data_IF_094497127741
#
_entry.id   IF_094497127741
#
_cell.length_a   1.000
_cell.length_b   1.000
_cell.length_c   1.000
_cell.angle_alpha   90.00
_cell.angle_beta   90.00
_cell.angle_gamma   90.00
#
_symmetry.space_group_name_H-M   'P 1'
#
loop_
_entity.id
_entity.type
_entity.pdbx_description
1 polymer ?
#
# COMPACT_ATOMS: atom_id res chain seq x y z
N UNK A 1 -24.60 29.63 10.17
CA UNK A 1 -24.94 28.05 10.48
C UNK A 1 -23.85 27.32 9.51
N UNK A 2 -24.35 26.16 9.92
CA UNK A 2 -23.68 25.13 8.98
C UNK A 2 -24.25 25.06 7.60
N UNK A 3 -25.57 25.79 6.79
CA UNK A 3 -25.88 25.79 5.47
C UNK A 3 -24.85 27.02 5.41
N UNK A 4 -25.18 28.25 5.69
CA UNK A 4 -24.06 29.28 5.26
C UNK A 4 -22.65 28.74 4.90
N UNK A 5 -21.98 28.05 5.99
CA UNK A 5 -20.72 27.33 5.40
C UNK A 5 -20.64 26.40 4.25
N UNK A 6 -21.34 25.65 4.41
CA UNK A 6 -22.06 24.51 2.90
C UNK A 6 -21.52 25.61 1.54
N UNK A 7 -22.65 26.53 1.47
CA UNK A 7 -22.70 27.46 0.88
C UNK A 7 -21.28 28.44 0.62
N UNK A 8 -20.51 29.05 1.04
CA UNK A 8 -19.22 29.47 0.93
C UNK A 8 -18.44 28.71 0.77
N UNK A 9 -18.03 27.51 0.96
CA UNK A 9 -17.48 26.31 0.47
C UNK A 9 -17.49 25.81 -1.09
N UNK A 10 -18.90 25.84 -1.50
CA UNK A 10 -19.09 25.45 -2.33
C UNK A 10 -19.13 26.43 -3.82
N UNK A 11 -19.11 27.79 -3.30
CA UNK A 11 -18.36 28.92 -4.33
C UNK A 11 -16.99 28.86 -3.68
N UNK A 12 -16.11 28.86 -3.41
CA UNK A 12 -14.84 28.17 -3.21
C UNK A 12 -14.31 27.32 -3.79
N UNK A 13 -15.08 25.97 -3.90
CA UNK A 13 -15.01 24.98 -4.91
C UNK A 13 -15.15 25.10 -6.31
N UNK A 14 -16.30 25.94 -6.53
CA UNK A 14 -17.07 26.44 -8.41
C UNK A 14 -15.87 27.69 -8.76
N UNK A 15 -14.97 28.02 -7.50
CA UNK A 15 -14.17 29.34 -8.15
C UNK A 15 -12.61 28.82 -8.31
N UNK A 16 -12.04 28.05 -7.19
CA UNK A 16 -11.22 27.47 -7.39
C UNK A 16 -10.46 25.92 -7.74
N UNK A 17 -12.11 24.74 -7.56
CA UNK A 17 -11.94 23.97 -7.81
C UNK A 17 -11.78 23.87 -9.68
N UNK A 18 -12.19 24.48 -10.25
CA UNK A 18 -12.12 23.87 -11.62
C UNK A 18 -10.33 23.98 -12.22
N UNK A 19 -9.82 22.14 -11.97
CA UNK A 19 -8.33 22.45 -12.63
C UNK A 19 -8.17 21.46 -11.01
N UNK A 20 -8.97 21.15 -9.81
CA UNK A 20 -8.01 20.46 -8.62
C UNK A 20 -8.80 19.20 -8.74
N UNK A 21 -10.30 19.20 -9.53
CA UNK A 21 -10.85 17.90 -9.64
C UNK A 21 -9.80 17.55 -10.79
N UNK A 22 -9.06 16.71 -10.07
CA UNK A 22 -8.35 15.30 -10.96
C UNK A 22 -9.60 14.87 -11.54
N UNK A 23 -9.44 14.55 -12.84
CA UNK A 23 -10.25 13.90 -13.82
C UNK A 23 -10.70 12.29 -12.91
N UNK A 24 -11.96 12.66 -12.79
CA UNK A 24 -12.47 11.37 -12.02
C UNK A 24 -11.47 9.60 -12.13
N UNK A 25 -10.58 9.60 -11.34
CA UNK A 25 -9.80 8.51 -11.57
C UNK A 25 -10.61 7.14 -11.20
N UNK A 26 -11.35 6.54 -12.23
CA UNK A 26 -11.78 4.75 -11.66
C UNK A 26 -10.67 4.25 -11.05
N UNK A 27 -9.82 4.42 -9.95
CA UNK A 27 -9.16 4.09 -9.36
C UNK A 27 -9.71 3.12 -8.52
N UNK A 28 -8.96 1.76 -8.01
CA UNK A 28 -9.55 0.47 -6.98
C UNK A 28 -9.91 0.95 -5.54
N UNK A 29 -10.96 1.02 -5.02
CA UNK A 29 -11.12 1.04 -3.56
C UNK A 29 -9.99 1.28 -3.09
N UNK A 30 -9.83 1.38 -1.83
CA UNK A 30 -8.94 1.49 -0.74
C UNK A 30 -8.86 0.07 -0.23
N UNK A 31 -8.18 -0.86 0.23
CA UNK A 31 -8.33 -1.79 1.14
C UNK A 31 -7.31 -1.74 2.27
N UNK A 32 -7.84 -2.39 3.23
CA UNK A 32 -7.09 -2.22 4.54
C UNK A 32 -6.74 -3.67 5.44
N UNK A 33 -6.18 -3.87 6.31
CA UNK A 33 -6.12 -4.93 7.62
C UNK A 33 -5.74 -4.57 8.81
N UNK A 34 -5.90 -5.23 9.68
CA UNK A 34 -5.11 -4.93 11.02
C UNK A 34 -4.63 -6.25 11.34
N UNK A 35 -3.24 -6.32 11.94
CA UNK A 35 -2.40 -7.37 12.21
C UNK A 35 -1.70 -7.40 13.25
N UNK A 36 -1.65 -7.78 14.76
CA UNK A 36 -0.72 -7.49 16.06
C UNK A 36 -0.37 -6.16 16.23
N UNK A 37 -1.27 -5.40 16.41
CA UNK A 37 -1.73 -3.88 17.03
C UNK A 37 -1.22 -2.85 15.94
N UNK A 38 -0.99 -3.04 14.78
CA UNK A 38 -0.70 -2.32 13.34
C UNK A 38 -2.06 -2.82 12.71
N UNK A 39 -2.12 -1.42 11.77
CA UNK A 39 -3.01 -1.06 10.81
C UNK A 39 -2.18 -0.73 9.40
N UNK A 40 -2.13 -1.76 8.42
CA UNK A 40 -2.12 -1.18 7.23
C UNK A 40 -2.85 -0.53 6.28
N UNK A 41 -2.54 0.33 5.37
CA UNK A 41 -3.92 0.95 4.66
C UNK A 41 -3.19 0.32 2.77
N UNK A 42 -3.18 0.38 2.43
CA UNK A 42 -3.34 0.15 0.55
C UNK A 42 -4.68 1.50 -0.24
N UNK A 43 -4.05 2.55 -0.41
CA UNK A 43 -4.79 3.82 -1.20
C UNK A 43 -4.35 3.70 -2.63
N UNK A 44 -5.24 3.53 -3.30
CA UNK A 44 -4.55 3.78 -4.62
C UNK A 44 -5.14 5.58 -4.96
N UNK A 45 -3.73 6.13 -5.43
CA UNK A 45 -3.85 7.75 -5.53
C UNK A 45 -3.68 7.90 -6.89
N UNK A 46 -4.21 9.66 -7.40
CA UNK A 46 -3.58 9.76 -8.69
C UNK A 46 -2.38 11.11 -8.72
N UNK A 47 -1.72 11.87 -9.55
CA UNK A 47 -1.16 12.94 -8.92
C UNK A 47 -0.74 13.43 -10.53
N UNK A 48 -0.41 14.72 -10.71
CA UNK A 48 0.66 14.97 -12.22
C UNK A 48 1.49 13.86 -12.78
N UNK A 49 2.15 13.50 -12.24
CA UNK A 49 2.95 11.87 -12.53
C UNK A 49 2.03 10.99 -12.52
N UNK A 50 0.72 10.74 -12.88
CA UNK A 50 0.10 9.25 -12.77
C UNK A 50 -0.43 8.63 -11.85
N UNK A 51 -0.97 7.31 -11.63
CA UNK A 51 -1.54 6.99 -11.14
C UNK A 51 -0.55 5.70 -9.82
N UNK A 52 -0.77 6.00 -8.49
CA UNK A 52 0.03 5.33 -7.54
C UNK A 52 -0.94 4.14 -6.94
N UNK A 53 -0.29 3.98 -5.83
CA UNK A 53 -0.36 3.05 -4.54
C UNK A 53 0.01 3.46 -3.77
N UNK A 54 -0.63 3.69 -2.82
CA UNK A 54 0.02 4.30 -1.47
C UNK A 54 -0.10 3.09 -0.38
N UNK A 55 0.88 2.21 0.58
CA UNK A 55 1.32 1.96 1.20
C UNK A 55 1.24 2.21 2.63
N UNK A 56 0.57 2.27 3.57
CA UNK A 56 0.83 2.96 5.24
C UNK A 56 0.92 1.60 5.96
N UNK A 57 2.00 1.58 6.62
CA UNK A 57 1.81 0.40 8.22
C UNK A 57 1.41 1.78 9.48
N UNK A 58 0.58 1.84 10.24
CA UNK A 58 0.14 2.71 11.29
C UNK A 58 -0.13 1.78 12.55
N UNK A 59 0.69 2.24 13.34
CA UNK A 59 0.47 1.51 14.76
C UNK A 59 0.52 2.64 15.74
N UNK A 60 -0.90 2.94 16.29
CA UNK A 60 -1.67 3.99 17.14
C UNK A 60 -1.37 3.91 18.00
N UNK A 61 -0.58 2.70 18.98
CA UNK A 61 -0.59 2.68 20.09
C UNK A 61 1.25 3.79 20.36
N UNK A 62 1.74 3.61 19.59
CA UNK A 62 2.87 4.45 19.30
C UNK A 62 3.28 5.88 18.83
N UNK A 63 2.01 5.59 18.11
CA UNK A 63 1.83 7.20 17.40
C UNK A 63 2.72 6.77 15.85
N UNK A 64 3.51 5.87 15.76
CA UNK A 64 4.27 5.61 14.31
C UNK A 64 3.15 5.48 13.09
N UNK A 65 3.92 5.97 12.19
CA UNK A 65 2.98 5.88 10.65
C UNK A 65 4.62 6.12 9.66
N UNK A 66 4.57 4.31 9.09
CA UNK A 66 5.39 4.71 7.90
C UNK A 66 4.63 4.39 6.50
N UNK A 67 5.32 5.39 5.71
CA UNK A 67 4.28 4.84 3.76
C UNK A 67 5.46 5.01 3.34
N UNK A 68 5.31 4.27 2.04
CA UNK A 68 5.57 4.00 0.71
C UNK A 68 4.66 4.26 -0.17
N UNK A 69 5.22 4.76 -1.36
CA UNK A 69 4.66 4.94 -2.68
C UNK A 69 5.13 4.28 -3.73
N UNK A 70 4.22 3.55 -4.82
CA UNK A 70 4.49 2.65 -5.59
C UNK A 70 4.14 3.10 -6.99
N UNK A 71 4.40 3.44 -8.06
CA UNK A 71 3.83 3.44 -9.51
C UNK A 71 3.12 2.18 -9.68
N UNK A 72 2.11 2.30 -10.42
CA UNK A 72 1.13 1.32 -11.23
C UNK A 72 2.73 0.78 -12.00
N UNK A 73 3.77 1.29 -12.31
CA UNK A 73 4.39 -0.29 -13.45
C UNK A 73 5.85 -0.96 -12.43
N UNK A 74 5.54 -0.58 -11.43
CA UNK A 74 6.39 -1.40 -10.15
C UNK A 74 5.39 -2.40 -9.70
N UNK A 75 3.89 -2.28 -9.61
CA UNK A 75 3.20 -3.28 -9.03
C UNK A 75 3.32 -4.72 -9.24
N UNK A 76 3.48 -4.87 -10.38
CA UNK A 76 3.70 -6.25 -11.61
C UNK A 76 5.06 -6.86 -10.81
N UNK A 77 6.51 -6.33 -10.13
CA UNK A 77 7.46 -6.60 -9.54
C UNK A 77 6.74 -7.04 -8.32
N UNK A 78 6.25 -5.80 -7.51
CA UNK A 78 6.66 -5.96 -6.33
C UNK A 78 5.88 -7.51 -5.92
N UNK A 79 4.25 -7.98 -6.46
CA UNK A 79 3.62 -8.76 -6.52
C UNK A 79 4.21 -10.17 -6.90
N UNK A 80 5.27 -10.48 -7.85
CA UNK A 80 5.91 -11.83 -7.80
C UNK A 80 6.92 -11.62 -7.00
N UNK A 81 7.47 -10.47 -6.35
CA UNK A 81 8.39 -10.45 -4.92
C UNK A 81 7.35 -11.42 -3.80
N UNK A 82 6.30 -10.81 -3.41
CA UNK A 82 5.28 -10.75 -2.82
C UNK A 82 4.97 -12.51 -2.60
N UNK A 83 4.72 -12.51 -3.65
CA UNK A 83 4.36 -13.94 -3.84
C UNK A 83 5.67 -15.30 -4.20
N UNK A 84 6.87 -14.97 -4.04
CA UNK A 84 7.86 -15.91 -4.05
C UNK A 84 7.82 -15.88 -2.77
N UNK A 85 8.14 -14.65 -2.20
CA UNK A 85 8.82 -14.94 -0.13
C UNK A 85 7.40 -15.62 0.58
N UNK A 86 6.40 -15.39 0.22
CA UNK A 86 4.94 -16.00 0.75
C UNK A 86 5.17 -17.61 0.56
N UNK A 87 5.75 -18.23 -0.68
CA UNK A 87 5.65 -19.43 -0.98
C UNK A 87 7.01 -19.75 -0.08
N UNK A 88 8.33 -19.04 -0.22
CA UNK A 88 9.45 -19.11 0.68
C UNK A 88 9.28 -19.32 2.05
N UNK A 89 8.18 -18.72 2.35
CA UNK A 89 8.06 -18.66 4.22
C UNK A 89 6.95 -20.07 4.08
N UNK A 90 6.53 -20.46 3.74
CA UNK A 90 5.46 -21.89 3.53
C UNK A 90 6.27 -22.95 3.73
N UNK A 91 7.55 -22.57 2.64
CA UNK A 91 8.30 -24.07 2.70
C UNK A 91 9.16 -24.23 3.93
N UNK A 92 9.79 -23.18 4.70
CA UNK A 92 10.57 -22.94 5.95
C UNK A 92 9.45 -23.29 7.06
N UNK A 93 8.25 -23.21 6.92
CA UNK A 93 7.36 -23.89 8.36
C UNK A 93 7.00 -25.45 8.07
N UNK A 94 7.71 -25.99 6.67
CA UNK A 94 7.43 -27.60 6.95
C UNK A 94 8.73 -28.13 7.56
N UNK A 95 8.60 -29.26 8.14
CA UNK A 95 9.48 -30.24 8.38
C UNK A 95 10.78 -30.30 7.55
N UNK A 96 10.66 -30.64 6.31
CA UNK A 96 11.25 -31.09 5.05
C UNK A 96 11.64 -30.00 4.03
N UNK A 97 10.97 -28.25 4.78
CA UNK A 97 11.71 -27.20 3.99
C UNK A 97 12.93 -26.88 4.62
N UNK A 98 12.85 -27.02 6.20
CA UNK A 98 14.08 -26.95 7.15
C UNK A 98 15.07 -27.58 6.55
N UNK A 99 15.12 -28.92 6.42
CA UNK A 99 16.13 -30.09 5.78
C UNK A 99 16.68 -29.05 4.92
N UNK A 100 16.15 -28.62 3.50
CA UNK A 100 16.62 -28.55 2.40
C UNK A 100 17.04 -26.78 2.65
N UNK A 101 16.87 -26.33 3.33
CA UNK A 101 17.36 -25.13 3.60
C UNK A 101 18.50 -25.06 4.23
N UNK A 102 18.68 -26.05 4.93
CA UNK A 102 20.18 -26.35 6.07
C UNK A 102 20.92 -27.03 4.50
N UNK A 103 20.85 -27.52 3.71
CA UNK A 103 21.28 -28.63 2.43
C UNK A 103 21.74 -27.69 1.65
N UNK A 104 20.79 -26.61 1.29
CA UNK A 104 21.37 -25.28 0.07
C UNK A 104 22.67 -24.52 0.63
N UNK A 105 22.39 -23.69 1.81
CA UNK A 105 23.42 -23.31 2.60
C UNK A 105 24.56 -23.44 2.83
N UNK A 106 24.77 -24.90 3.12
CA UNK A 106 25.94 -26.19 2.93
C UNK A 106 26.26 -26.11 1.86
N UNK A 107 25.89 -26.05 0.74
CA UNK A 107 26.52 -25.52 -0.98
C UNK A 107 26.96 -24.47 -1.17
N UNK A 108 26.59 -23.24 -0.58
CA UNK A 108 27.56 -21.92 -0.69
C UNK A 108 28.53 -22.01 0.03
N UNK A 109 29.05 -22.35 0.66
CA UNK A 109 30.10 -22.61 1.95
C UNK A 109 31.51 -23.50 0.94
N UNK A 110 31.50 -24.16 -0.06
CA UNK A 110 32.05 -24.96 -0.37
C UNK A 110 32.77 -23.91 -2.02
#
# INVERSE_FOLDING_TARGET
GVGQFRDALKEIIDEFGEGYIEESTDLPPSHNFRTDGKNFFFDPGHNSRGDFLKITELKPSVGVRNTIALSVGAIPQFTQILNKLHQDFQTLRTPDGAEKATKELAKMEI
#
